data_IF_807524818354
#
_entry.id   IF_807524818354
#
_cell.length_a   1.000
_cell.length_b   1.000
_cell.length_c   1.000
_cell.angle_alpha   90.00
_cell.angle_beta   90.00
_cell.angle_gamma   90.00
#
_symmetry.space_group_name_H-M   'P 1'
#
loop_
_entity.id
_entity.type
_entity.pdbx_description
1 polymer ?
#
# COMPACT_ATOMS: atom_id res chain seq x y z
N UNK A 1 17.72 5.00 3.41
CA UNK A 1 17.31 4.35 2.20
C UNK A 1 18.77 3.85 1.36
N UNK A 2 18.97 2.50 1.00
CA UNK A 2 19.83 2.10 0.27
C UNK A 2 20.18 3.01 -1.24
N UNK A 3 21.34 2.79 -1.52
CA UNK A 3 21.42 3.97 -3.00
C UNK A 3 20.19 3.50 -4.28
N UNK A 4 20.68 2.43 -4.22
CA UNK A 4 20.10 1.28 -5.78
C UNK A 4 18.44 2.02 -5.69
N UNK A 5 18.20 1.70 -4.51
CA UNK A 5 16.70 1.98 -4.45
C UNK A 5 16.24 3.35 -4.29
N UNK A 6 16.90 4.52 -3.87
CA UNK A 6 16.57 5.76 -4.29
C UNK A 6 17.00 6.45 -5.50
N UNK A 7 17.85 5.67 -6.47
CA UNK A 7 18.32 6.54 -8.02
C UNK A 7 17.08 5.14 -8.56
N UNK A 8 16.42 4.17 -8.25
CA UNK A 8 15.39 3.68 -8.85
C UNK A 8 13.86 4.95 -8.98
N UNK A 9 13.85 5.20 -7.22
CA UNK A 9 12.76 5.87 -7.05
C UNK A 9 12.89 6.61 -7.93
N UNK A 10 14.01 7.65 -7.56
CA UNK A 10 14.21 9.08 -8.61
C UNK A 10 14.06 8.63 -10.49
N UNK A 11 14.30 7.59 -10.86
CA UNK A 11 14.01 7.24 -11.82
C UNK A 11 12.52 6.79 -12.75
N UNK A 12 11.66 5.83 -11.38
CA UNK A 12 10.22 5.91 -11.88
C UNK A 12 9.33 7.27 -12.08
N UNK A 13 10.03 8.06 -10.84
CA UNK A 13 9.33 9.76 -11.12
C UNK A 13 9.63 10.56 -12.39
N UNK A 14 10.59 10.01 -13.31
CA UNK A 14 10.65 10.53 -14.63
C UNK A 14 10.08 10.14 -15.78
N UNK A 15 9.63 8.88 -15.61
CA UNK A 15 8.78 7.97 -16.31
C UNK A 15 6.87 8.09 -15.92
N UNK A 16 6.83 7.35 -16.93
CA UNK A 16 5.11 7.30 -16.93
C UNK A 16 4.56 6.19 -16.00
N UNK A 17 5.42 5.72 -14.98
CA UNK A 17 5.30 4.84 -14.39
C UNK A 17 4.03 5.01 -13.27
N UNK A 18 2.99 4.76 -13.29
CA UNK A 18 1.49 4.90 -12.18
C UNK A 18 1.72 4.38 -11.18
N UNK A 19 1.86 5.09 -9.97
CA UNK A 19 1.53 4.27 -8.73
C UNK A 19 0.24 4.84 -8.42
N UNK A 20 -0.54 4.17 -8.17
CA UNK A 20 -2.12 3.81 -7.29
C UNK A 20 -2.01 4.28 -5.85
N UNK A 21 -1.20 5.49 -5.22
CA UNK A 21 -1.37 5.85 -4.19
C UNK A 21 -2.44 6.59 -3.83
N UNK A 22 -3.49 5.96 -2.61
CA UNK A 22 -4.71 6.69 -2.32
C UNK A 22 -4.43 8.48 -2.40
N UNK A 23 -6.06 8.91 -3.52
CA UNK A 23 -5.87 10.29 -4.32
C UNK A 23 -6.27 11.17 -2.60
N UNK A 24 -5.65 11.59 -2.36
CA UNK A 24 -5.60 12.70 -0.62
C UNK A 24 -6.47 14.10 -1.02
N UNK A 25 -7.53 14.39 -0.65
CA UNK A 25 -8.09 15.51 -0.42
C UNK A 25 -8.42 16.47 0.99
N UNK A 26 -7.55 17.09 0.47
CA UNK A 26 -7.81 18.24 1.88
C UNK A 26 -9.00 18.89 2.22
N UNK A 27 -9.98 19.16 3.47
CA UNK A 27 -11.42 19.12 3.33
C UNK A 27 -11.31 20.05 5.01
N UNK A 28 -11.75 21.26 4.68
CA UNK A 28 -12.01 22.01 4.89
C UNK A 28 -13.85 22.44 5.46
N UNK A 29 -14.55 21.78 6.38
CA UNK A 29 -15.80 21.76 6.66
C UNK A 29 -15.86 23.89 7.00
N UNK A 30 -17.30 24.26 6.85
CA UNK A 30 -17.61 25.39 7.34
C UNK A 30 -19.14 24.98 7.87
N UNK A 31 -19.48 26.52 8.59
CA UNK A 31 -20.35 26.15 9.53
C UNK A 31 -22.14 25.95 8.93
N UNK A 32 -21.93 25.92 7.36
CA UNK A 32 -23.38 25.93 6.67
C UNK A 32 -23.93 24.51 6.05
N UNK A 33 -22.45 23.50 6.35
CA UNK A 33 -22.35 22.00 6.07
C UNK A 33 -21.61 22.15 4.14
N UNK A 34 -21.09 23.50 4.04
CA UNK A 34 -20.43 23.89 2.98
C UNK A 34 -18.71 22.75 2.97
N UNK A 35 -18.40 22.91 2.27
CA UNK A 35 -16.75 22.20 1.89
C UNK A 35 -16.36 22.86 1.19
N UNK A 36 -15.02 23.04 1.83
CA UNK A 36 -13.57 23.56 0.82
C UNK A 36 -12.74 22.47 0.67
N UNK A 37 -12.52 21.89 -0.74
CA UNK A 37 -11.66 20.82 -0.77
C UNK A 37 -10.40 21.60 -1.96
N UNK A 38 -9.45 21.00 -0.90
CA UNK A 38 -8.11 21.27 -1.73
C UNK A 38 -7.55 20.86 -2.57
N UNK A 39 -7.06 20.69 -3.73
CA UNK A 39 -6.42 19.61 -4.56
C UNK A 39 -5.32 20.28 -4.99
N UNK A 40 -4.13 19.11 -5.08
CA UNK A 40 -2.64 19.39 -5.89
C UNK A 40 -2.68 18.46 -7.04
N UNK A 41 -2.81 19.09 -8.00
CA UNK A 41 -2.40 18.76 -9.06
C UNK A 41 -1.00 18.96 -9.52
N UNK A 42 0.18 17.94 -9.98
CA UNK A 42 1.29 18.24 -10.50
C UNK A 42 0.74 17.51 -11.82
N UNK A 43 0.95 18.30 -12.90
CA UNK A 43 1.29 18.02 -14.14
C UNK A 43 2.61 18.03 -15.12
N UNK A 44 3.19 16.64 -15.31
CA UNK A 44 5.11 16.40 -15.71
C UNK A 44 4.45 16.73 -16.83
N UNK A 45 4.80 17.33 -18.14
CA UNK A 45 4.97 17.85 -19.36
C UNK A 45 6.14 17.08 -20.22
N UNK A 46 7.26 16.22 -19.09
CA UNK A 46 8.11 15.83 -19.62
C UNK A 46 7.88 14.87 -21.03
N UNK A 47 8.85 14.57 -22.01
CA UNK A 47 9.08 13.22 -23.12
C UNK A 47 8.87 12.12 -22.34
N UNK A 48 7.52 12.08 -21.38
CA UNK A 48 7.99 10.30 -19.90
C UNK A 48 8.56 8.92 -21.21
N UNK A 49 9.76 8.48 -20.72
CA UNK A 49 9.69 7.05 -21.28
C UNK A 49 8.49 6.37 -21.01
N UNK A 50 7.78 6.02 -21.87
CA UNK A 50 6.52 4.85 -21.94
C UNK A 50 7.32 3.50 -21.44
N UNK A 51 7.38 3.84 -19.78
CA UNK A 51 7.17 2.58 -19.32
C UNK A 51 6.09 2.20 -18.53
N UNK A 52 4.95 2.50 -18.45
CA UNK A 52 3.49 1.90 -18.61
C UNK A 52 3.20 1.07 -20.16
N UNK A 53 3.48 1.44 -20.99
CA UNK A 53 3.41 0.59 -21.94
C UNK A 53 4.23 -0.89 -22.37
N UNK A 54 5.60 -0.70 -21.13
CA UNK A 54 6.20 -2.03 -20.64
C UNK A 54 6.82 -2.69 -19.83
N UNK A 55 5.44 -3.72 -18.98
CA UNK A 55 4.74 -4.31 -18.14
C UNK A 55 6.01 -5.28 -18.14
N UNK A 56 7.45 -5.75 -18.80
CA UNK A 56 8.02 -6.51 -18.29
C UNK A 56 9.00 -5.51 -18.06
N UNK A 57 9.84 -4.40 -18.25
CA UNK A 57 10.42 -3.26 -17.47
C UNK A 57 9.88 -2.76 -16.31
N UNK A 58 8.71 -2.78 -15.83
CA UNK A 58 8.22 -2.20 -15.19
C UNK A 58 7.95 -3.35 -14.37
N UNK A 59 8.30 -4.68 -14.69
CA UNK A 59 7.96 -5.61 -13.01
C UNK A 59 9.55 -6.14 -12.52
N UNK A 60 10.54 -5.89 -13.94
CA UNK A 60 11.53 -6.13 -13.31
C UNK A 60 12.42 -4.90 -12.49
N UNK A 61 12.22 -4.05 -12.99
CA UNK A 61 12.71 -2.16 -11.83
C UNK A 61 12.03 -2.31 -10.76
N UNK A 62 10.67 -3.06 -10.40
CA UNK A 62 10.31 -3.20 -9.15
C UNK A 62 10.31 -4.18 -8.20
N UNK A 63 10.27 -5.65 -9.42
CA UNK A 63 11.27 -6.66 -8.69
C UNK A 63 12.64 -6.33 -7.75
N UNK A 64 12.71 -5.83 -8.52
CA UNK A 64 14.85 -5.93 -8.51
C UNK A 64 14.71 -4.79 -7.09
N UNK A 65 14.09 -3.72 -6.92
CA UNK A 65 13.70 -2.70 -5.62
C UNK A 65 13.15 -3.35 -4.45
N UNK A 66 12.27 -4.52 -4.60
CA UNK A 66 11.98 -5.94 -3.45
C UNK A 66 12.86 -6.25 -3.16
N UNK A 67 13.61 -7.12 -4.27
CA UNK A 67 14.80 -8.03 -3.91
C UNK A 67 15.87 -7.10 -2.83
N UNK A 68 16.67 -6.30 -3.67
CA UNK A 68 17.47 -5.09 -2.88
C UNK A 68 16.58 -5.17 -0.81
N UNK A 69 15.28 -4.37 -1.32
CA UNK A 69 14.95 -4.22 0.07
C UNK A 69 14.38 -5.74 1.26
N UNK A 70 14.78 -6.75 0.70
CA UNK A 70 14.50 -8.02 1.25
C UNK A 70 15.77 -8.50 1.32
N UNK A 71 16.83 -8.43 1.02
CA UNK A 71 18.26 -8.50 1.51
C UNK A 71 18.88 -7.33 2.78
N UNK A 72 17.97 -6.28 2.40
CA UNK A 72 18.47 -4.77 3.65
C UNK A 72 17.35 -5.18 5.22
N UNK A 73 16.49 -5.84 4.79
CA UNK A 73 15.55 -6.52 6.08
C UNK A 73 16.30 -7.60 6.40
N UNK A 74 16.79 -8.45 5.47
CA UNK A 74 17.84 -9.69 6.17
C UNK A 74 18.94 -9.51 5.22
N UNK A 75 20.29 -9.20 5.85
CA UNK A 75 21.01 -9.02 5.28
C UNK A 75 21.55 -10.70 5.11
N UNK A 76 21.46 -11.59 6.11
CA UNK A 76 22.28 -12.89 6.05
C UNK A 76 21.23 -13.76 4.44
N UNK A 77 20.26 -13.21 4.13
CA UNK A 77 19.46 -13.95 2.96
C UNK A 77 20.19 -13.21 1.59
N UNK A 78 21.17 -12.40 1.71
CA UNK A 78 21.86 -11.64 0.18
C UNK A 78 22.42 -13.26 -0.40
N UNK A 79 22.18 -12.59 -1.68
CA UNK A 79 23.02 -13.96 -2.73
C UNK A 79 22.64 -15.29 -2.46
N UNK A 80 21.55 -15.61 -1.48
CA UNK A 80 20.62 -16.61 -1.29
C UNK A 80 19.52 -17.30 -2.79
N UNK A 81 19.00 -17.75 -3.20
CA UNK A 81 17.76 -18.61 -4.17
C UNK A 81 16.96 -17.39 -3.57
N UNK A 82 15.56 -16.93 -4.42
CA UNK A 82 14.82 -16.50 -4.34
C UNK A 82 13.53 -17.52 -2.93
N UNK A 83 13.99 -18.67 -3.14
CA UNK A 83 13.33 -19.77 -3.03
C UNK A 83 13.53 -19.91 -0.86
N UNK A 84 15.16 -19.69 -0.74
CA UNK A 84 15.61 -19.72 0.63
C UNK A 84 15.47 -18.22 1.10
N UNK A 85 15.37 -17.35 0.04
CA UNK A 85 14.99 -15.75 0.54
C UNK A 85 13.63 -15.28 1.68
N UNK A 86 12.68 -16.31 0.76
CA UNK A 86 10.96 -15.99 1.20
C UNK A 86 11.06 -17.04 2.18
N UNK A 87 11.86 -18.15 2.66
CA UNK A 87 11.59 -19.18 3.80
C UNK A 87 12.89 -18.55 4.85
N UNK A 88 13.26 -17.65 5.04
CA UNK A 88 14.27 -17.26 5.80
C UNK A 88 13.48 -15.41 6.17
N UNK A 89 12.10 -15.25 5.20
CA UNK A 89 11.55 -13.64 5.68
C UNK A 89 10.69 -13.85 6.99
N UNK A 90 11.15 -12.72 8.03
CA UNK A 90 10.10 -13.23 9.45
C UNK A 90 8.42 -13.06 9.04
N UNK A 91 7.50 -13.53 9.48
CA UNK A 91 6.34 -13.73 9.31
C UNK A 91 5.41 -13.64 10.75
N UNK A 92 5.78 -12.41 11.75
CA UNK A 92 5.94 -12.44 12.62
C UNK A 92 4.33 -11.29 13.14
N UNK A 93 4.00 -10.61 12.25
CA UNK A 93 3.02 -9.33 12.17
C UNK A 93 3.06 -9.19 10.75
N UNK A 94 1.50 -8.22 10.76
CA UNK A 94 1.11 -7.89 9.81
C UNK A 94 2.33 -7.30 8.45
N UNK A 95 3.10 -6.36 9.12
CA UNK A 95 3.93 -6.34 8.20
C UNK A 95 4.91 -6.72 7.44
N UNK A 96 5.38 -8.17 7.96
CA UNK A 96 6.18 -9.18 7.82
C UNK A 96 5.17 -10.27 6.92
N UNK A 97 4.21 -10.19 7.15
CA UNK A 97 2.92 -11.25 6.25
C UNK A 97 2.89 -10.81 5.14
N UNK A 98 2.58 -9.38 4.85
CA UNK A 98 2.27 -8.95 3.85
C UNK A 98 3.31 -8.96 2.98
N UNK A 99 4.37 -8.67 3.66
CA UNK A 99 5.87 -8.23 3.12
C UNK A 99 6.22 -10.14 2.18
N UNK A 100 6.19 -10.64 3.06
CA UNK A 100 6.66 -11.97 2.36
C UNK A 100 5.73 -12.55 1.84
N UNK A 101 4.34 -11.74 1.26
CA UNK A 101 2.89 -12.56 0.67
C UNK A 101 3.65 -11.95 -0.89
N UNK A 102 3.96 -10.65 -0.71
CA UNK A 102 4.30 -9.66 -2.47
C UNK A 102 5.40 -10.36 -2.80
N UNK A 103 6.70 -10.97 -2.05
CA UNK A 103 7.54 -11.38 -2.57
C UNK A 103 7.51 -12.74 -3.28
N UNK A 104 6.76 -13.59 -2.43
CA UNK A 104 6.00 -14.56 -2.84
C UNK A 104 5.43 -14.73 -4.24
N UNK A 105 4.98 -13.64 -4.67
CA UNK A 105 3.99 -13.53 -5.82
C UNK A 105 4.70 -13.20 -6.82
N UNK A 106 6.25 -12.17 -6.32
CA UNK A 106 6.90 -11.85 -6.99
C UNK A 106 8.23 -12.70 -7.62
N UNK A 107 8.21 -13.63 -6.97
CA UNK A 107 9.67 -14.68 -7.20
C UNK A 107 8.42 -15.27 -8.64
N UNK A 108 7.51 -15.67 -8.86
CA UNK A 108 6.62 -16.30 -9.50
C UNK A 108 6.60 -15.75 -10.70
N UNK A 109 6.36 -14.57 -10.83
CA UNK A 109 6.43 -14.01 -12.15
C UNK A 109 8.13 -14.03 -12.59
N UNK A 110 8.87 -12.78 -11.22
CA UNK A 110 10.14 -13.56 -12.02
C UNK A 110 10.94 -14.50 -12.77
N UNK A 111 10.60 -15.53 -12.13
CA UNK A 111 10.99 -17.20 -12.41
C UNK A 111 10.47 -17.67 -14.05
N UNK A 112 9.22 -17.05 -14.30
CA UNK A 112 8.49 -17.46 -15.35
C UNK A 112 8.99 -16.32 -16.60
N UNK A 113 9.62 -14.77 -16.36
CA UNK A 113 10.10 -13.98 -16.82
C UNK A 113 11.29 -14.38 -17.57
N UNK A 114 12.53 -14.93 -16.64
CA UNK A 114 13.91 -15.26 -16.59
C UNK A 114 13.88 -16.58 -17.62
N UNK A 115 13.09 -17.55 -16.67
CA UNK A 115 13.73 -18.55 -17.36
C UNK A 115 12.53 -19.19 -18.51
N UNK A 116 10.89 -19.11 -18.28
CA UNK A 116 10.08 -19.63 -18.91
C UNK A 116 9.81 -18.87 -19.84
N UNK A 117 9.88 -17.72 -20.67
CA UNK A 117 9.41 -16.87 -21.35
C UNK A 117 8.05 -16.91 -21.84
N UNK A 118 7.85 -18.18 -22.52
CA UNK A 118 6.42 -18.53 -22.90
C UNK A 118 5.34 -18.92 -22.03
N UNK A 119 6.03 -19.45 -20.29
CA UNK A 119 5.07 -19.20 -19.56
C UNK A 119 4.30 -17.66 -18.74
N UNK A 120 4.82 -16.25 -19.51
CA UNK A 120 4.22 -15.52 -19.05
C UNK A 120 3.21 -15.08 -20.07
N UNK A 121 2.36 -14.63 -20.01
CA UNK A 121 1.49 -13.34 -21.30
C UNK A 121 1.31 -12.44 -20.38
N UNK A 122 1.33 -10.97 -20.81
CA UNK A 122 0.48 -9.87 -20.65
C UNK A 122 -0.49 -9.03 -21.76
N UNK A 123 -1.28 -9.72 -21.30
CA UNK A 123 -2.32 -9.09 -22.06
C UNK A 123 -3.05 -7.95 -21.60
N UNK A 124 -3.72 -6.99 -22.66
CA UNK A 124 -4.41 -5.44 -22.22
C UNK A 124 -5.05 -5.32 -20.86
N UNK A 125 -5.27 -6.58 -20.60
CA UNK A 125 -6.28 -6.24 -19.23
C UNK A 125 -5.95 -7.39 -17.69
N UNK A 126 -4.89 -8.26 -18.47
CA UNK A 126 -4.37 -9.15 -16.94
C UNK A 126 -2.72 -9.91 -17.47
N UNK A 127 -2.53 -10.23 -16.43
CA UNK A 127 -1.26 -10.95 -16.31
C UNK A 127 -1.23 -13.05 -16.11
N UNK A 128 -1.41 -13.68 -16.83
CA UNK A 128 -0.97 -15.12 -16.71
C UNK A 128 0.36 -15.22 -16.78
N UNK A 129 0.05 -16.39 -15.85
CA UNK A 129 1.95 -17.15 -15.41
C UNK A 129 1.20 -18.49 -15.62
N UNK A 130 1.37 -19.51 -16.39
CA UNK A 130 1.35 -21.09 -16.22
C UNK A 130 2.78 -21.47 -16.87
N UNK A 131 3.42 -22.41 -16.34
CA UNK A 131 4.54 -23.54 -16.61
C UNK A 131 4.92 -24.27 -15.73
N UNK A 132 5.72 -25.27 -16.15
CA UNK A 132 5.97 -26.19 -15.31
C UNK A 132 7.74 -26.31 -15.51
N UNK A 133 8.18 -26.90 -14.37
CA UNK A 133 9.82 -26.89 -13.79
C UNK A 133 10.11 -27.77 -13.06
N UNK A 134 10.75 -28.90 -13.19
CA UNK A 134 10.76 -30.14 -12.29
C UNK A 134 9.64 -30.90 -11.74
N UNK A 135 8.64 -30.87 -12.74
CA UNK A 135 7.38 -31.72 -12.25
C UNK A 135 6.81 -30.54 -11.02
N UNK A 136 6.86 -29.15 -10.89
CA UNK A 136 6.36 -28.80 -10.09
C UNK A 136 5.51 -27.36 -11.53
N UNK A 137 4.35 -27.28 -11.14
CA UNK A 137 3.39 -26.35 -11.48
C UNK A 137 3.64 -25.47 -11.18
N UNK A 138 3.75 -23.96 -12.10
CA UNK A 138 3.49 -22.83 -11.23
C UNK A 138 2.59 -21.85 -12.24
N UNK A 139 1.47 -21.22 -11.00
CA UNK A 139 0.64 -20.64 -11.91
C UNK A 139 0.18 -19.51 -11.57
N UNK A 140 -0.53 -18.63 -11.89
CA UNK A 140 -1.50 -17.52 -11.33
C UNK A 140 -1.79 -16.74 -12.40
N UNK A 141 -3.16 -15.55 -12.00
CA UNK A 141 -3.75 -14.61 -13.08
C UNK A 141 -4.47 -14.06 -12.13
N UNK A 142 -3.41 -12.17 -12.99
CA UNK A 142 -4.00 -11.33 -11.94
C UNK A 142 -4.74 -10.45 -12.87
N UNK A 143 -5.50 -9.57 -12.67
CA UNK A 143 -5.99 -8.68 -13.48
C UNK A 143 -5.14 -7.12 -13.40
N UNK A 144 -5.05 -6.22 -14.90
CA UNK A 144 -4.22 -5.57 -14.89
C UNK A 144 -4.48 -4.49 -13.32
N UNK A 145 -6.01 -3.93 -13.09
CA UNK A 145 -6.01 -3.52 -11.82
C UNK A 145 -5.07 -3.86 -10.53
N UNK A 146 -5.50 -4.77 -10.15
CA UNK A 146 -4.47 -5.95 -9.36
C UNK A 146 -3.26 -5.22 -9.60
N UNK A 147 -2.64 -6.01 -10.55
CA UNK A 147 -1.05 -6.10 -10.95
C UNK A 147 -0.74 -4.49 -10.47
N UNK A 148 -1.38 -3.30 -10.98
CA UNK A 148 -0.95 -2.05 -10.22
C UNK A 148 -1.41 -1.79 -8.72
N UNK A 149 -2.30 -2.48 -7.98
CA UNK A 149 -2.14 -3.01 -6.72
C UNK A 149 -0.72 -3.42 -5.91
N UNK A 150 -0.53 -4.54 -6.77
CA UNK A 150 0.61 -5.00 -6.28
C UNK A 150 2.16 -4.24 -6.57
N UNK A 151 2.12 -3.69 -7.70
CA UNK A 151 3.58 -2.51 -7.96
C UNK A 151 3.17 -1.26 -6.93
N UNK A 152 2.18 -1.07 -6.49
CA UNK A 152 2.05 0.05 -5.56
C UNK A 152 2.09 -0.47 -4.25
N UNK A 153 1.76 -1.37 -3.75
CA UNK A 153 2.05 -2.00 -1.91
C UNK A 153 3.64 -2.47 -2.29
N UNK A 154 4.19 -2.66 -3.37
CA UNK A 154 5.67 -2.82 -3.50
C UNK A 154 6.96 -1.38 -3.02
N UNK A 155 6.16 -0.10 -3.68
CA UNK A 155 6.42 1.00 -3.98
C UNK A 155 6.15 1.38 -2.08
N UNK A 156 5.14 1.64 -1.78
CA UNK A 156 4.62 1.73 -0.34
C UNK A 156 6.00 1.22 0.43
N UNK A 157 5.72 -0.14 0.60
CA UNK A 157 6.89 -0.42 1.40
C UNK A 157 8.62 -0.07 1.04
N UNK A 158 9.18 -0.23 -0.02
CA UNK A 158 10.31 0.07 -0.19
C UNK A 158 10.41 1.81 -0.23
N UNK A 159 9.63 2.72 -0.12
CA UNK A 159 9.80 4.26 -0.08
C UNK A 159 9.85 4.51 1.37
N UNK A 160 8.85 3.33 2.45
CA UNK A 160 8.48 3.93 3.72
C UNK A 160 8.29 4.97 3.60
N UNK A 161 7.46 6.08 2.93
CA UNK A 161 7.00 7.36 2.88
C UNK A 161 5.39 7.37 3.87
N UNK A 162 4.99 6.36 3.94
CA UNK A 162 4.22 6.39 4.37
C UNK A 162 4.48 5.41 6.35
N UNK A 163 5.63 5.42 6.34
CA UNK A 163 6.29 5.31 8.03
C UNK A 163 6.02 3.69 7.90
N UNK A 164 5.95 3.08 9.08
CA UNK A 164 5.40 1.46 9.70
C UNK A 164 4.66 1.77 10.79
N UNK A 165 3.76 2.97 10.89
CA UNK A 165 2.37 2.56 12.42
C UNK A 165 1.40 2.17 11.11
N UNK A 166 0.34 1.89 12.27
CA UNK A 166 -1.08 1.53 11.96
C UNK A 166 -1.26 2.41 10.93
N UNK A 167 -1.59 3.51 10.43
CA UNK A 167 -1.83 4.08 9.28
C UNK A 167 -1.53 3.09 7.91
N UNK A 168 0.14 3.13 7.98
CA UNK A 168 0.60 2.59 6.71
C UNK A 168 -0.28 0.97 6.68
N UNK A 169 -0.31 0.31 7.69
CA UNK A 169 -1.29 -1.19 8.03
C UNK A 169 -2.20 -1.22 7.78
N UNK A 170 -2.78 -0.38 7.46
CA UNK A 170 -4.85 -0.33 7.83
C UNK A 170 -4.61 -0.17 5.87
N UNK A 171 -4.04 0.62 5.35
CA UNK A 171 -4.00 0.83 3.91
C UNK A 171 -3.29 -0.29 3.50
N UNK A 172 -2.22 -1.03 3.96
CA UNK A 172 -1.35 -2.09 3.54
C UNK A 172 -2.01 -3.39 3.19
N UNK A 173 -2.94 -3.70 4.31
CA UNK A 173 -3.90 -4.68 4.10
C UNK A 173 -5.12 -4.69 3.22
N UNK A 174 -5.59 -3.33 3.36
CA UNK A 174 -6.71 -3.41 2.83
C UNK A 174 -6.35 -3.67 0.50
N UNK A 175 -4.86 -2.74 0.55
CA UNK A 175 -4.51 -3.18 -0.67
C UNK A 175 -4.06 -4.62 -1.20
N UNK A 176 -3.27 -5.22 -0.05
CA UNK A 176 -3.16 -6.77 0.10
C UNK A 176 -4.17 -8.06 0.17
N UNK A 177 -4.92 -7.43 0.76
CA UNK A 177 -6.41 -8.27 0.79
C UNK A 177 -7.21 -8.17 -0.83
N UNK A 178 -7.31 -7.09 -1.62
CA UNK A 178 -7.42 -6.90 -2.44
C UNK A 178 -6.69 -7.84 -3.65
N UNK A 179 -5.46 -8.25 -3.28
CA UNK A 179 -4.42 -8.78 -4.51
C UNK A 179 -4.66 -10.08 -4.07
N UNK A 180 -4.42 -10.69 -2.90
CA UNK A 180 -4.90 -12.01 -3.08
C UNK A 180 -6.18 -12.60 -2.88
N UNK A 181 -7.15 -11.89 -2.70
CA UNK A 181 -8.55 -12.46 -2.99
C UNK A 181 -8.72 -12.46 -4.70
N UNK A 182 -8.37 -11.58 -5.50
CA UNK A 182 -8.15 -11.33 -6.48
C UNK A 182 -7.00 -12.45 -7.39
N UNK A 183 -6.19 -12.76 -7.19
CA UNK A 183 -5.23 -13.74 -7.15
C UNK A 183 -5.68 -15.64 -7.59
N UNK A 184 -5.94 -15.59 -9.09
CA UNK A 184 -6.81 -16.90 -9.48
C UNK A 184 -5.53 -18.09 -9.70
N UNK A 185 -5.55 -19.15 -9.10
CA UNK A 185 -5.06 -20.24 -9.47
C UNK A 185 -3.34 -20.47 -9.51
N UNK A 186 -3.59 -19.84 -8.13
CA UNK A 186 -2.10 -19.36 -7.52
C UNK A 186 -1.30 -20.46 -7.19
N UNK A 187 -0.21 -21.46 -7.68
CA UNK A 187 0.68 -22.27 -7.60
C UNK A 187 2.00 -22.46 -8.04
N UNK A 188 2.69 -22.90 -7.13
CA UNK A 188 4.40 -22.51 -6.63
C UNK A 188 4.90 -23.82 -6.39
N UNK A 189 6.18 -23.57 -5.91
CA UNK A 189 7.37 -25.05 -5.29
C UNK A 189 7.22 -24.51 -3.74
N UNK A 190 6.00 -23.59 -2.98
CA UNK A 190 6.10 -23.33 -1.60
C UNK A 190 4.62 -24.23 -1.20
N UNK A 191 4.64 -25.08 0.21
CA UNK A 191 3.71 -25.13 0.76
C UNK A 191 2.13 -24.20 0.77
N UNK A 192 1.18 -24.62 0.77
CA UNK A 192 0.07 -23.51 1.56
C UNK A 192 0.12 -22.51 0.90
N UNK A 193 -1.11 -21.81 1.48
CA UNK A 193 -1.87 -20.49 0.41
C UNK A 193 -0.86 -19.45 0.72
N UNK A 194 -1.29 -18.44 0.23
CA UNK A 194 -0.53 -16.64 0.74
C UNK A 194 -1.11 -16.65 2.14
N UNK A 195 -0.55 -15.88 2.78
CA UNK A 195 -0.80 -15.92 4.36
C UNK A 195 -1.42 -14.75 4.09
N UNK A 196 -2.18 -14.45 5.37
CA UNK A 196 -3.21 -13.23 5.41
C UNK A 196 -2.82 -12.38 6.69
N UNK A 197 -2.66 -11.35 6.92
CA UNK A 197 -2.22 -10.34 8.19
C UNK A 197 -3.61 -10.46 9.08
N UNK A 198 -3.28 -10.71 10.44
CA UNK A 198 -4.41 -10.79 11.03
C UNK A 198 -5.23 -9.53 11.60
N UNK A 199 -4.36 -8.30 11.36
CA UNK A 199 -4.76 -7.37 11.71
C UNK A 199 -6.13 -7.05 10.96
N UNK A 200 -7.23 -6.64 11.72
CA UNK A 200 -8.85 -6.33 11.68
C UNK A 200 -9.21 -5.40 10.87
N UNK A 201 -8.41 -4.41 11.20
CA UNK A 201 -8.71 -2.35 10.64
C UNK A 201 -8.19 -2.30 9.16
N UNK A 202 -9.01 -2.24 7.93
CA UNK A 202 -8.65 -1.84 6.71
C UNK A 202 -8.90 -0.27 6.73
N UNK A 203 -8.48 0.30 6.17
CA UNK A 203 -8.56 1.51 5.87
C UNK A 203 -8.83 1.96 4.17
N UNK A 204 -9.61 2.33 3.68
CA UNK A 204 -10.43 2.03 2.10
C UNK A 204 -9.32 3.10 1.60
N UNK A 205 -8.57 2.53 0.16
CA UNK A 205 -7.03 3.23 -0.22
C UNK A 205 -7.51 3.79 -1.10
N UNK A 206 -9.00 4.11 -2.26
CA UNK A 206 -9.07 4.88 -3.48
C UNK A 206 -8.90 6.22 -3.36
N UNK A 207 -9.47 6.47 -1.96
CA UNK A 207 -9.57 8.12 -2.07
C UNK A 207 -9.57 8.55 -0.68
N UNK A 208 -8.72 9.29 0.28
CA UNK A 208 -8.68 9.72 1.39
C UNK A 208 -9.27 11.61 1.43
N UNK A 209 -10.08 11.53 2.08
CA UNK A 209 -10.49 13.40 2.52
C UNK A 209 -9.98 13.62 4.07
N UNK A 210 -8.95 13.86 4.18
CA UNK A 210 -9.04 14.95 5.21
C UNK A 210 -9.17 15.75 5.64
N UNK A 211 -9.81 15.97 6.97
CA UNK A 211 -10.66 16.97 7.08
C UNK A 211 -10.04 17.51 8.57
N UNK A 212 -9.81 18.76 7.88
CA UNK A 212 -8.85 19.52 8.95
C UNK A 212 -9.35 20.30 9.61
N UNK A 213 -8.50 20.09 10.89
CA UNK A 213 -9.30 21.37 11.98
C UNK A 213 -10.79 20.42 12.32
N UNK A 214 -11.43 19.39 12.18
CA UNK A 214 -12.36 18.93 12.76
C UNK A 214 -13.22 19.48 14.36
N UNK A 215 -14.36 19.95 14.22
CA UNK A 215 -15.18 20.14 15.49
C UNK A 215 -15.17 18.53 15.82
N UNK A 216 -14.31 18.76 17.27
CA UNK A 216 -14.68 17.68 17.99
C UNK A 216 -14.90 17.76 19.63
N UNK A 217 -15.74 16.86 20.57
CA UNK A 217 -15.31 17.09 21.97
C UNK A 217 -15.02 16.05 22.43
N UNK A 218 -14.80 15.65 23.60
CA UNK A 218 -14.19 15.13 24.47
C UNK A 218 -15.12 15.34 25.72
N UNK A 219 -15.16 13.95 25.90
CA UNK A 219 -16.20 13.28 27.24
C UNK A 219 -15.46 12.09 28.00
N UNK A 220 -15.13 12.12 29.28
CA UNK A 220 -14.86 10.85 29.85
C UNK A 220 -13.72 10.17 29.00
N UNK A 221 -12.78 10.38 28.35
CA UNK A 221 -11.77 9.86 27.69
C UNK A 221 -11.76 9.90 26.27
N UNK A 222 -12.53 10.31 25.80
CA UNK A 222 -13.53 9.87 24.81
C UNK A 222 -13.45 10.66 23.30
N UNK A 223 -13.02 10.85 22.10
CA UNK A 223 -12.99 11.89 21.39
C UNK A 223 -14.48 11.46 20.74
N UNK A 224 -15.27 12.47 20.69
CA UNK A 224 -16.25 12.52 19.42
C UNK A 224 -16.16 13.44 18.24
N UNK A 225 -16.79 12.78 16.99
CA UNK A 225 -16.70 13.62 15.70
C UNK A 225 -18.16 13.54 15.60
N UNK A 226 -19.25 13.74 16.20
CA UNK A 226 -20.79 13.53 16.01
C UNK A 226 -21.37 14.42 14.96
N UNK A 227 -20.94 15.40 14.97
CA UNK A 227 -21.21 16.79 13.80
C UNK A 227 -20.95 15.99 12.32
N UNK A 228 -20.29 15.06 12.08
CA UNK A 228 -20.44 14.88 10.84
C UNK A 228 -20.88 13.64 10.78
N UNK A 229 -22.02 13.82 9.56
CA UNK A 229 -22.44 13.43 8.77
C UNK A 229 -22.12 12.16 7.55
N UNK A 230 -20.98 11.51 7.81
CA UNK A 230 -19.79 11.06 6.80
C UNK A 230 -20.69 9.93 6.03
N UNK A 231 -21.24 10.31 4.97
CA UNK A 231 -21.79 8.80 4.33
C UNK A 231 -20.49 9.03 2.50
N UNK A 232 -19.64 8.46 3.09
CA UNK A 232 -18.73 8.33 1.52
C UNK A 232 -19.10 6.91 1.05
N UNK A 233 -19.12 6.91 -0.31
CA UNK A 233 -18.70 5.84 -0.75
C UNK A 233 -17.97 4.59 -0.51
N UNK A 234 -18.31 3.20 -0.42
CA UNK A 234 -17.55 2.41 -0.08
C UNK A 234 -16.15 2.27 -0.36
N UNK A 235 -15.81 3.27 -1.50
CA UNK A 235 -14.66 3.46 -2.29
C UNK A 235 -13.62 4.28 -1.32
N UNK A 236 -14.35 5.44 -0.57
CA UNK A 236 -13.91 7.05 -0.23
C UNK A 236 -13.78 6.51 1.04
N UNK A 237 -12.90 7.25 2.07
CA UNK A 237 -12.98 7.22 3.64
C UNK A 237 -12.85 8.81 3.90
N UNK A 238 -12.52 9.20 5.09
CA UNK A 238 -12.06 10.08 5.57
C UNK A 238 -11.12 10.27 6.70
N UNK A 239 -10.03 11.26 6.99
CA UNK A 239 -9.37 10.93 7.88
C UNK A 239 -9.28 12.55 9.19
N UNK A 240 -9.43 12.11 10.20
CA UNK A 240 -9.73 13.60 10.98
C UNK A 240 -8.23 14.09 11.45
N UNK A 241 -8.32 15.19 11.19
CA UNK A 241 -6.63 15.33 11.30
C UNK A 241 -6.95 16.42 12.41
N UNK A 242 -6.20 16.01 14.07
CA UNK A 242 -6.44 16.88 15.47
C UNK A 242 -5.85 17.36 15.90
N UNK A 243 -5.13 18.19 17.08
CA UNK A 243 -4.17 18.29 18.35
C UNK A 243 -5.00 17.52 19.67
N UNK A 244 -4.01 16.99 20.48
CA UNK A 244 -4.06 16.62 21.63
C UNK A 244 -3.28 16.67 22.51
N UNK A 245 -2.95 17.64 23.20
CA UNK A 245 -2.02 17.39 24.10
C UNK A 245 -0.58 17.65 23.91
N UNK A 246 -0.67 18.46 22.76
CA UNK A 246 0.45 18.10 21.24
C UNK A 246 0.69 17.22 20.79
N UNK A 247 -0.04 16.24 20.89
CA UNK A 247 0.10 15.21 20.30
C UNK A 247 -0.43 15.41 18.56
N UNK A 248 -0.02 15.27 17.33
CA UNK A 248 -0.91 15.36 16.41
C UNK A 248 -1.29 14.14 15.68
N UNK A 249 -2.95 14.13 15.70
CA UNK A 249 -3.51 12.44 15.46
C UNK A 249 -4.08 12.56 13.97
N UNK A 250 -4.02 11.61 12.97
CA UNK A 250 -4.82 11.08 12.07
C UNK A 250 -5.50 10.14 11.79
N UNK A 251 -6.46 9.85 12.80
CA UNK A 251 -7.82 9.30 12.72
C UNK A 251 -8.59 8.63 11.76
N UNK A 252 -8.36 7.39 11.08
CA UNK A 252 -9.44 7.35 9.79
C UNK A 252 -10.86 6.77 10.19
N UNK A 253 -11.74 7.35 9.88
CA UNK A 253 -12.99 7.09 9.81
C UNK A 253 -13.59 5.64 10.24
N UNK A 254 -12.75 4.91 9.61
CA UNK A 254 -12.80 3.00 10.13
C UNK A 254 -12.54 2.61 11.26
N UNK A 255 -11.52 3.58 12.07
CA UNK A 255 -11.19 3.36 13.25
C UNK A 255 -12.19 3.64 14.57
N UNK A 256 -13.23 4.68 13.95
CA UNK A 256 -14.42 4.92 14.98
C UNK A 256 -15.79 3.69 15.37
N UNK A 257 -15.85 4.11 15.82
CA UNK A 257 -17.23 3.26 16.21
C UNK A 257 -18.16 3.88 15.51
N UNK A 258 -19.67 2.72 15.93
CA UNK A 258 -20.67 3.39 15.04
C UNK A 258 -21.65 4.64 15.55
N UNK A 259 -21.00 5.58 16.34
CA UNK A 259 -21.46 6.76 17.39
C UNK A 259 -20.56 7.82 16.87
N UNK A 260 -19.24 7.44 15.68
CA UNK A 260 -18.57 8.07 15.26
C UNK A 260 -16.96 9.09 16.93
N UNK A 261 -17.28 7.67 17.71
CA UNK A 261 -16.25 8.06 18.71
C UNK A 261 -14.80 7.17 18.86
N UNK A 262 -13.73 7.24 19.46
CA UNK A 262 -12.56 6.62 19.61
C UNK A 262 -11.88 6.77 21.12
N UNK A 263 -11.73 5.95 22.19
CA UNK A 263 -10.62 6.30 22.94
C UNK A 263 -9.40 7.18 22.64
N UNK A 264 -8.97 8.28 23.38
CA UNK A 264 -7.48 8.82 23.35
C UNK A 264 -6.50 7.89 23.47
N UNK A 265 -6.72 7.14 24.37
CA UNK A 265 -5.64 6.07 24.58
C UNK A 265 -5.70 4.88 23.54
N UNK A 266 -6.79 4.56 22.41
CA UNK A 266 -6.25 4.08 21.42
C UNK A 266 -6.05 4.88 20.23
N UNK A 267 -6.45 6.44 20.29
CA UNK A 267 -6.08 7.45 19.26
C UNK A 267 -4.63 7.60 19.53
N UNK A 268 -4.20 7.75 20.60
CA UNK A 268 -2.68 8.16 21.01
C UNK A 268 -1.82 7.20 20.39
N UNK A 269 -2.48 5.44 20.50
CA UNK A 269 -1.37 4.70 20.77
C UNK A 269 -1.61 4.15 19.05
N UNK A 270 -2.29 4.38 18.34
CA UNK A 270 -2.43 3.78 16.90
C UNK A 270 -2.51 4.71 15.80
N UNK A 271 -2.81 5.86 16.18
CA UNK A 271 -3.26 7.07 15.11
C UNK A 271 -2.65 8.31 15.48
N UNK A 272 -0.79 8.23 15.66
CA UNK A 272 0.27 8.88 16.06
C UNK A 272 0.32 10.10 14.63
N UNK A 273 0.38 10.98 14.38
CA UNK A 273 0.61 11.47 12.99
C UNK A 273 2.41 11.31 12.57
N UNK A 274 3.04 10.06 13.01
CA UNK A 274 4.72 10.12 12.98
C UNK A 274 5.20 10.68 11.79
N UNK A 275 4.58 10.53 10.52
CA UNK A 275 4.94 10.31 9.24
C UNK A 275 4.36 11.57 8.34
N UNK A 276 5.27 11.59 7.19
CA UNK A 276 5.09 12.77 6.31
C UNK A 276 3.71 12.55 5.32
N UNK A 277 3.41 11.04 5.79
CA UNK A 277 2.05 10.63 4.72
C UNK A 277 0.96 10.81 5.56
N UNK A 278 -0.16 11.49 5.22
CA UNK A 278 -0.60 12.11 4.57
C UNK A 278 0.00 13.51 5.07
N UNK A 279 0.08 14.48 3.63
CA UNK A 279 0.55 15.42 3.74
C UNK A 279 0.05 16.46 4.45
N UNK A 280 -0.34 16.67 5.70
CA UNK A 280 -1.32 17.60 5.87
C UNK A 280 -0.64 19.15 6.05
N UNK A 281 -1.14 19.87 5.28
CA UNK A 281 -0.89 21.31 5.41
C UNK A 281 -1.12 22.56 6.75
N UNK A 282 0.35 22.49 7.09
CA UNK A 282 0.20 23.42 8.22
C UNK A 282 -0.29 24.84 8.20
N UNK A 283 -0.87 25.33 6.71
CA UNK A 283 -1.56 26.52 6.84
C UNK A 283 -2.79 26.37 6.28
N UNK A 284 -3.85 25.53 6.06
CA UNK A 284 -4.92 25.58 5.54
C UNK A 284 -5.81 25.35 6.74
#
# INVERSE_FOLDING_TARGET
MVPYIQETLNFLDKTDFKINYPDINHVILKEEKDREIHMAFACNFSQNNHLNKNENLKFIITFSMLDVFADTVNPESEGKSFRQKYQSLPKTNDYEIIFSGLYRIAKVIRNAMVHNPNGIDFDHNKLCVKYVFKSTMYSMTLSKRVLDDFYTLIVMYVKGDLGKGEYFLALAREIYERIVSNLQGFSDDLPGLLPLPDGKLKIRSARREIIINPLFEIEDSTISFSEYKIDFPEWAGADFSIEIDGVRLLIPQEALNSENRISISSAKRDWEAINVFPVVPENL
#
